data_IF_631987360197
#
_entry.id   IF_631987360197
#
_cell.length_a   1.000
_cell.length_b   1.000
_cell.length_c   1.000
_cell.angle_alpha   90.00
_cell.angle_beta   90.00
_cell.angle_gamma   90.00
#
_symmetry.space_group_name_H-M   'P 1'
#
loop_
_entity.id
_entity.type
_entity.pdbx_description
1 polymer ?
#
# COMPACT_ATOMS: atom_id res chain seq x y z
N UNK A 1 -0.50 29.53 -11.02
CA UNK A 1 -0.47 28.77 -10.77
C UNK A 1 -1.34 27.64 -11.73
N UNK A 2 -2.67 27.53 -11.98
CA UNK A 2 -3.52 26.44 -11.94
C UNK A 2 -3.04 26.36 -13.74
N UNK A 3 -2.85 27.35 -14.30
CA UNK A 3 -2.25 27.39 -15.90
C UNK A 3 -0.98 26.58 -15.82
N UNK A 4 -0.05 27.04 -14.63
CA UNK A 4 0.99 25.62 -15.41
C UNK A 4 0.74 23.76 -15.08
N UNK A 5 -0.46 23.62 -14.08
CA UNK A 5 -0.64 22.60 -13.90
C UNK A 5 -1.56 22.39 -15.12
N UNK A 6 -2.26 22.86 -15.23
CA UNK A 6 -3.23 22.18 -16.63
C UNK A 6 -1.86 22.27 -18.20
N UNK A 7 -1.12 22.92 -18.12
CA UNK A 7 -0.66 22.88 -19.19
C UNK A 7 0.67 21.54 -19.28
N UNK A 8 1.03 21.34 -17.71
CA UNK A 8 1.41 19.67 -17.86
C UNK A 8 0.36 19.02 -18.05
N UNK A 9 -0.48 18.56 -17.42
CA UNK A 9 -1.39 17.29 -17.64
C UNK A 9 -1.69 17.44 -18.95
N UNK A 10 -1.70 18.26 -19.95
CA UNK A 10 -2.05 18.78 -21.42
C UNK A 10 -1.12 17.73 -22.07
N UNK A 11 0.20 18.19 -21.83
CA UNK A 11 1.65 16.92 -22.18
C UNK A 11 1.46 15.76 -21.77
N UNK A 12 0.95 15.08 -20.34
CA UNK A 12 0.55 14.22 -20.02
C UNK A 12 -0.29 13.34 -20.41
N UNK A 13 -1.47 14.58 -21.05
CA UNK A 13 -2.35 13.31 -22.24
C UNK A 13 -2.31 13.00 -22.86
N UNK A 14 -1.45 14.28 -23.88
CA UNK A 14 -1.38 13.91 -24.94
C UNK A 14 -0.52 12.13 -25.35
N UNK A 15 -0.04 11.97 -24.73
CA UNK A 15 0.91 10.47 -24.65
C UNK A 15 0.08 9.31 -23.90
N UNK A 16 -0.98 9.88 -23.12
CA UNK A 16 -1.68 8.61 -22.68
C UNK A 16 -3.21 9.18 -22.23
N UNK A 17 -3.49 8.95 -23.49
CA UNK A 17 -4.98 9.52 -23.86
C UNK A 17 -6.13 8.54 -23.57
N UNK A 18 -5.40 7.03 -23.46
CA UNK A 18 -6.04 5.82 -22.94
C UNK A 18 -5.78 5.38 -21.61
N UNK A 19 -5.24 6.09 -20.67
CA UNK A 19 -4.96 5.58 -19.23
C UNK A 19 -5.70 6.42 -18.13
N UNK A 20 -6.97 6.53 -17.67
CA UNK A 20 -7.45 6.97 -16.73
C UNK A 20 -6.88 7.27 -15.68
N UNK A 21 -6.91 5.89 -15.30
CA UNK A 21 -6.49 5.82 -13.82
C UNK A 21 -5.31 6.55 -12.96
N UNK A 22 -3.98 6.84 -14.79
CA UNK A 22 -2.66 6.70 -14.51
C UNK A 22 -2.88 8.74 -14.35
N UNK A 23 -3.62 9.27 -15.77
CA UNK A 23 -3.69 10.12 -15.40
C UNK A 23 -4.17 10.99 -14.43
N UNK A 24 -5.45 10.41 -13.56
CA UNK A 24 -5.60 10.70 -12.16
C UNK A 24 -4.72 11.02 -10.90
N UNK A 25 -3.85 9.75 -11.16
CA UNK A 25 -2.82 9.53 -9.73
C UNK A 25 -1.67 10.50 -10.72
N UNK A 26 -0.82 10.81 -11.81
CA UNK A 26 -0.62 11.89 -12.14
C UNK A 26 -1.20 13.66 -11.81
N UNK A 27 -2.66 13.56 -11.65
CA UNK A 27 -3.11 14.85 -11.80
C UNK A 27 -3.25 15.11 -9.72
N UNK A 28 -3.39 14.61 -9.22
CA UNK A 28 -3.30 14.46 -7.77
C UNK A 28 -1.91 14.84 -7.24
N UNK A 29 -0.88 14.20 -7.72
CA UNK A 29 0.82 14.53 -7.55
C UNK A 29 1.22 15.50 -8.01
N UNK A 30 0.60 16.26 -9.64
CA UNK A 30 1.05 17.42 -9.85
C UNK A 30 0.45 18.41 -9.16
N UNK A 31 -0.83 18.41 -8.40
CA UNK A 31 -1.48 19.62 -7.89
C UNK A 31 -0.28 19.75 -6.97
N UNK A 32 -0.06 19.66 -6.14
CA UNK A 32 1.28 19.79 -4.96
C UNK A 32 2.30 19.76 -5.54
N UNK A 33 2.98 19.18 -6.02
CA UNK A 33 4.43 19.17 -6.51
C UNK A 33 4.98 20.28 -7.49
N UNK A 34 4.15 20.48 -8.22
CA UNK A 34 4.48 21.83 -9.06
C UNK A 34 4.05 23.14 -8.81
N UNK A 35 3.78 23.31 -7.78
CA UNK A 35 3.58 24.75 -6.58
C UNK A 35 4.82 24.62 -5.77
N UNK A 36 5.01 23.57 -5.72
CA UNK A 36 6.78 23.05 -4.85
C UNK A 36 7.63 23.29 -5.74
N UNK A 37 8.07 22.79 -7.07
CA UNK A 37 8.77 23.12 -8.15
C UNK A 37 9.38 24.35 -8.34
N UNK A 38 7.88 25.31 -8.77
CA UNK A 38 7.47 26.73 -9.11
C UNK A 38 8.60 27.69 -7.58
N UNK A 39 8.59 27.44 -6.62
CA UNK A 39 9.11 28.13 -5.42
C UNK A 39 10.56 27.65 -5.17
N UNK A 40 10.89 26.75 -6.07
CA UNK A 40 12.24 25.84 -5.87
C UNK A 40 13.30 25.99 -7.01
N UNK A 41 14.09 26.96 -7.34
CA UNK A 41 14.99 27.20 -8.28
C UNK A 41 15.64 25.85 -9.01
N UNK A 42 16.20 25.12 -7.97
CA UNK A 42 17.22 23.66 -8.51
C UNK A 42 16.11 23.14 -9.18
N UNK A 43 14.56 22.93 -9.25
CA UNK A 43 13.87 22.25 -10.18
C UNK A 43 13.77 22.98 -11.17
N UNK A 44 14.00 24.06 -11.82
CA UNK A 44 13.61 24.62 -12.86
C UNK A 44 14.13 24.13 -14.13
N UNK A 45 13.41 24.39 -15.23
CA UNK A 45 13.98 23.84 -16.35
C UNK A 45 14.72 22.35 -16.26
N UNK A 46 14.56 21.39 -15.81
CA UNK A 46 14.97 20.12 -15.47
C UNK A 46 13.90 19.37 -16.03
N UNK A 47 12.66 19.50 -15.84
CA UNK A 47 11.44 18.81 -16.59
C UNK A 47 11.35 17.07 -15.80
N UNK A 48 11.97 17.46 -14.57
CA UNK A 48 11.79 16.15 -13.12
C UNK A 48 10.61 15.40 -13.02
N UNK A 49 10.07 16.34 -13.16
CA UNK A 49 8.08 15.76 -12.69
C UNK A 49 7.89 14.96 -14.11
N UNK A 50 8.08 15.87 -15.38
CA UNK A 50 8.02 14.80 -16.26
C UNK A 50 8.51 13.42 -16.97
N UNK A 51 9.77 13.24 -16.04
CA UNK A 51 10.77 12.56 -16.11
C UNK A 51 9.97 11.10 -15.53
N UNK A 52 10.14 11.69 -13.99
CA UNK A 52 9.17 10.99 -13.19
C UNK A 52 7.47 10.27 -13.73
N UNK A 53 7.14 11.18 -14.50
CA UNK A 53 5.65 10.32 -15.16
C UNK A 53 6.09 9.24 -16.28
N UNK A 54 7.42 9.34 -16.62
CA UNK A 54 7.57 8.76 -18.18
C UNK A 54 8.05 7.24 -17.35
N UNK A 55 7.83 6.22 -17.46
CA UNK A 55 8.60 4.95 -17.29
C UNK A 55 10.10 4.32 -17.77
N UNK A 56 10.79 4.32 -16.86
CA UNK A 56 12.05 3.62 -17.35
C UNK A 56 11.89 2.92 -18.61
N UNK A 57 11.15 1.77 -18.09
CA UNK A 57 10.52 0.47 -19.22
C UNK A 57 9.13 -0.05 -18.73
N UNK A 58 8.92 -0.51 -19.78
CA UNK A 58 7.44 -1.38 -19.67
C UNK A 58 7.63 -1.95 -21.03
N UNK A 59 7.47 -3.60 -20.02
CA UNK A 59 8.02 -4.70 -20.37
C UNK A 59 6.61 -5.38 -20.57
N UNK A 60 6.58 -6.08 -21.75
CA UNK A 60 5.00 -6.78 -21.84
C UNK A 60 5.65 -7.72 -22.61
N UNK A 61 4.69 -9.10 -22.11
CA UNK A 61 5.12 -10.51 -22.98
C UNK A 61 3.31 -11.49 -22.39
N UNK A 62 3.93 -12.28 -23.67
CA UNK A 62 3.12 -13.51 -23.95
C UNK A 62 3.01 -14.79 -22.46
N UNK A 63 2.69 -14.89 -21.65
CA UNK A 63 2.11 -16.05 -20.64
C UNK A 63 1.51 -17.21 -21.49
N UNK A 64 2.21 -18.44 -21.71
CA UNK A 64 1.64 -19.53 -22.21
C UNK A 64 1.65 -20.61 -21.00
N UNK A 65 0.42 -21.11 -21.02
CA UNK A 65 0.18 -22.76 -20.02
C UNK A 65 -0.59 -23.81 -20.38
N UNK A 66 -0.57 -24.37 -19.58
CA UNK A 66 -1.25 -25.88 -19.86
C UNK A 66 -2.53 -25.84 -18.63
N UNK A 67 -3.73 -26.16 -18.43
CA UNK A 67 -4.74 -25.90 -17.21
C UNK A 67 -4.52 -27.81 -17.10
N UNK A 68 -5.23 -28.00 -15.83
CA UNK A 68 -6.01 -29.17 -16.05
C UNK A 68 -6.59 -30.34 -16.24
N UNK A 69 -7.04 -29.28 -17.78
CA UNK A 69 -7.80 -30.20 -18.39
C UNK A 69 -6.74 -30.62 -20.04
N UNK A 70 -5.47 -30.02 -19.68
CA UNK A 70 -4.87 -30.46 -21.06
C UNK A 70 -4.45 -29.03 -22.24
N UNK A 71 -5.96 -27.72 -22.24
CA UNK A 71 -6.20 -27.05 -22.81
C UNK A 71 -4.76 -26.04 -22.72
N UNK A 72 -4.26 -24.96 -23.46
CA UNK A 72 -3.38 -23.84 -23.55
C UNK A 72 -4.18 -22.78 -23.45
N UNK A 73 -3.70 -22.25 -22.37
CA UNK A 73 -4.38 -21.24 -21.77
C UNK A 73 -3.05 -19.81 -22.42
N UNK A 74 -3.64 -18.39 -22.62
CA UNK A 74 -3.11 -17.45 -22.85
C UNK A 74 -3.21 -16.42 -22.59
N UNK A 75 -1.88 -15.95 -21.38
CA UNK A 75 -2.18 -14.38 -20.46
C UNK A 75 -1.37 -12.79 -20.73
N UNK A 76 -1.69 -12.00 -20.64
CA UNK A 76 -0.26 -11.23 -20.78
C UNK A 76 0.10 -11.45 -19.62
N UNK A 77 1.53 -10.72 -19.62
CA UNK A 77 2.71 -10.26 -18.56
C UNK A 77 2.70 -8.73 -18.81
N UNK A 78 3.21 -8.48 -17.41
CA UNK A 78 3.47 -6.81 -17.46
C UNK A 78 4.25 -7.02 -16.53
N UNK A 79 5.53 -5.91 -16.23
CA UNK A 79 6.32 -5.03 -15.30
C UNK A 79 7.17 -3.32 -16.23
N UNK A 80 6.74 -3.06 -14.98
CA UNK A 80 7.02 -1.13 -15.46
C UNK A 80 7.74 -1.14 -14.67
N UNK A 81 9.01 -0.66 -15.04
CA UNK A 81 10.16 -0.49 -14.04
C UNK A 81 9.90 1.01 -14.12
N UNK A 82 9.44 2.13 -13.56
CA UNK A 82 8.97 3.07 -13.61
C UNK A 82 10.03 4.11 -12.97
N UNK A 83 10.79 4.00 -12.03
CA UNK A 83 12.24 4.98 -11.75
C UNK A 83 12.63 4.14 -10.78
N UNK A 84 14.14 4.46 -10.75
CA UNK A 84 15.33 3.88 -10.32
C UNK A 84 16.09 4.36 -9.59
N UNK A 85 15.79 5.69 -8.95
CA UNK A 85 16.78 7.01 -8.90
C UNK A 85 16.97 6.72 -7.22
N UNK A 86 16.45 6.20 -6.89
CA UNK A 86 16.94 5.76 -5.17
C UNK A 86 17.03 4.02 -4.55
N UNK A 87 17.30 3.58 -6.02
CA UNK A 87 17.29 2.19 -5.73
C UNK A 87 16.86 1.10 -6.55
N UNK A 88 16.54 -0.33 -6.53
CA UNK A 88 16.14 -1.26 -7.61
C UNK A 88 14.60 -0.91 -7.73
N UNK A 89 14.20 -1.31 -8.71
CA UNK A 89 12.88 -0.78 -8.60
C UNK A 89 12.00 -1.99 -7.83
N UNK A 90 10.63 -1.51 -7.18
CA UNK A 90 10.80 -2.20 -5.75
C UNK A 90 8.25 -2.21 -6.51
N UNK A 91 8.23 -3.13 -6.37
CA UNK A 91 6.86 -3.40 -6.24
C UNK A 91 6.02 -4.68 -6.52
N UNK A 92 4.53 -4.79 -6.10
CA UNK A 92 3.96 -6.08 -6.25
C UNK A 92 3.56 -6.27 -7.37
N UNK A 93 3.27 -7.52 -7.57
CA UNK A 93 2.90 -8.26 -9.39
C UNK A 93 1.66 -8.76 -8.75
N UNK A 94 0.29 -8.19 -9.59
CA UNK A 94 -1.03 -8.56 -9.46
C UNK A 94 -1.45 -9.66 -10.39
N UNK A 95 -2.14 -9.95 -10.05
CA UNK A 95 -2.83 -11.84 -10.82
C UNK A 95 -4.49 -11.36 -10.76
N UNK A 96 -4.85 -10.56 -11.46
CA UNK A 96 -6.28 -10.21 -11.90
C UNK A 96 -6.92 -10.42 -13.25
N UNK A 97 -7.91 -10.53 -13.27
CA UNK A 97 -8.29 -9.89 -14.86
C UNK A 97 -8.36 -8.62 -15.56
N UNK A 98 -8.77 -8.02 -14.36
CA UNK A 98 -8.88 -6.11 -14.79
C UNK A 98 -7.12 -5.95 -15.11
N UNK A 99 -6.48 -6.44 -14.86
CA UNK A 99 -4.90 -6.34 -14.75
C UNK A 99 -4.38 -5.44 -16.47
N UNK A 100 -3.94 -4.43 -16.67
CA UNK A 100 -3.83 -3.68 -18.14
C UNK A 100 -2.64 -3.17 -18.04
N UNK A 101 -1.53 -2.84 -18.92
CA UNK A 101 -0.66 -1.68 -19.13
C UNK A 101 -1.03 -0.14 -17.98
N UNK A 102 -2.50 0.67 -18.18
CA UNK A 102 -2.71 1.09 -17.08
C UNK A 102 -2.58 1.31 -15.95
N UNK A 103 -3.13 0.78 -15.87
CA UNK A 103 -3.52 -0.25 -14.48
C UNK A 103 -2.21 -0.01 -13.53
N UNK A 104 -1.23 -1.08 -14.27
CA UNK A 104 0.17 -0.94 -13.79
C UNK A 104 1.15 0.52 -13.87
N UNK A 105 0.80 1.17 -14.96
CA UNK A 105 1.81 2.60 -14.95
C UNK A 105 1.11 3.05 -14.04
N UNK A 106 -0.12 3.31 -13.75
CA UNK A 106 -0.75 4.00 -12.02
C UNK A 106 0.01 3.72 -10.91
N UNK A 107 -0.20 2.00 -10.63
CA UNK A 107 0.54 1.87 -9.62
C UNK A 107 1.80 1.77 -9.31
N UNK A 108 2.44 1.93 -10.45
CA UNK A 108 3.84 1.72 -10.09
C UNK A 108 4.38 3.35 -9.72
N UNK A 109 3.81 4.61 -10.61
CA UNK A 109 3.98 5.60 -10.75
C UNK A 109 3.52 5.77 -8.83
N UNK A 110 2.65 5.45 -8.60
CA UNK A 110 2.30 6.00 -6.87
C UNK A 110 3.19 5.17 -6.10
N UNK A 111 3.99 4.33 -6.44
CA UNK A 111 4.96 2.94 -5.87
C UNK A 111 6.49 3.98 -5.67
N UNK A 112 6.84 5.00 -6.83
CA UNK A 112 7.67 5.70 -6.95
C UNK A 112 7.44 6.90 -5.26
N UNK A 113 6.77 7.24 -5.03
CA UNK A 113 6.38 7.90 -4.24
C UNK A 113 6.34 7.46 -2.42
N UNK A 114 5.44 6.42 -3.11
CA UNK A 114 5.28 5.47 -1.23
C UNK A 114 6.77 4.35 -0.87
N UNK A 115 7.29 4.43 -1.90
CA UNK A 115 8.78 4.04 -1.36
C UNK A 115 9.76 5.15 -0.79
N UNK A 116 9.46 6.04 -1.68
CA UNK A 116 11.07 7.24 -1.31
C UNK A 116 10.63 7.77 0.25
N UNK A 117 9.45 7.41 0.57
CA UNK A 117 8.92 8.01 2.15
C UNK A 117 9.57 7.17 3.04
N UNK A 118 9.95 5.77 2.47
CA UNK A 118 10.22 4.66 3.64
C UNK A 118 12.07 4.84 4.03
N UNK A 119 12.47 6.05 3.46
CA UNK A 119 14.06 6.14 3.25
C UNK A 119 14.91 5.06 3.02
N UNK A 120 14.43 3.86 2.60
CA UNK A 120 15.32 2.43 2.11
C UNK A 120 15.32 3.15 0.66
N UNK A 121 17.00 2.48 0.40
CA UNK A 121 17.05 2.65 -0.85
C UNK A 121 16.23 1.55 -2.25
N UNK A 122 15.09 1.78 -2.41
CA UNK A 122 14.29 0.92 -3.19
C UNK A 122 13.33 2.40 -4.53
N UNK A 123 13.56 1.94 -5.49
CA UNK A 123 12.86 2.77 -6.67
C UNK A 123 11.42 1.85 -6.74
N UNK A 124 10.83 2.70 -7.37
CA UNK A 124 9.54 2.20 -7.83
C UNK A 124 9.21 1.14 -9.12
N UNK A 125 8.58 0.26 -8.89
CA UNK A 125 8.46 -0.64 -9.62
C UNK A 125 6.50 -1.16 -9.70
N UNK A 126 5.93 -1.73 -10.56
CA UNK A 126 4.99 -2.88 -10.73
C UNK A 126 4.75 -3.66 -11.89
N UNK A 127 3.96 -5.09 -11.77
CA UNK A 127 3.50 -6.04 -12.65
C UNK A 127 2.40 -6.72 -11.99
N UNK A 128 2.71 -7.63 -13.39
CA UNK A 128 1.31 -8.80 -13.31
C UNK A 128 0.87 -9.15 -14.41
N UNK A 129 -0.85 -9.63 -14.87
CA UNK A 129 -1.21 -10.10 -15.40
C UNK A 129 -2.68 -10.07 -15.41
N UNK A 130 -3.62 -10.31 -16.41
CA UNK A 130 -4.63 -10.51 -16.58
C UNK A 130 -5.09 -12.22 -16.13
N UNK A 131 -4.02 -12.76 -15.96
CA UNK A 131 -4.75 -14.55 -15.32
C UNK A 131 -5.57 -13.76 -13.85
N UNK A 132 -6.53 -14.64 -13.55
CA UNK A 132 -7.53 -15.06 -12.72
C UNK A 132 -7.21 -16.41 -11.65
N UNK A 133 -6.34 -16.03 -10.45
CA UNK A 133 -6.53 -17.51 -9.91
C UNK A 133 -7.68 -17.94 -8.95
N UNK A 134 -8.86 -17.44 -9.36
CA UNK A 134 -9.95 -17.82 -8.25
C UNK A 134 -10.30 -19.05 -9.03
N UNK A 135 -10.18 -19.75 -8.23
CA UNK A 135 -11.04 -21.51 -8.93
C UNK A 135 -9.96 -22.16 -9.51
N UNK A 136 -8.63 -21.64 -9.77
CA UNK A 136 -7.78 -22.95 -10.31
C UNK A 136 -6.92 -23.51 -9.24
N UNK A 137 -6.68 -24.52 -9.73
CA UNK A 137 -6.09 -25.66 -8.65
C UNK A 137 -4.66 -25.26 -8.21
N UNK A 138 -3.98 -25.38 -7.01
CA UNK A 138 -2.40 -25.22 -6.89
C UNK A 138 -1.48 -25.73 -8.03
N UNK A 139 -1.79 -26.70 -8.88
CA UNK A 139 -0.93 -27.29 -9.96
C UNK A 139 -0.61 -26.18 -11.25
N UNK A 140 -2.10 -25.69 -11.51
CA UNK A 140 -2.63 -24.59 -12.49
C UNK A 140 -2.07 -23.67 -12.08
N UNK A 141 -1.94 -22.86 -10.96
CA UNK A 141 -1.36 -21.55 -10.27
C UNK A 141 0.51 -22.00 -10.64
N UNK A 142 1.05 -23.37 -10.13
CA UNK A 142 2.31 -23.42 -10.53
C UNK A 142 2.52 -23.05 -11.65
N UNK A 143 2.12 -23.51 -12.57
CA UNK A 143 2.44 -23.85 -13.88
C UNK A 143 2.47 -22.78 -14.39
N UNK A 144 1.04 -21.76 -14.27
CA UNK A 144 1.36 -20.34 -14.58
C UNK A 144 2.49 -19.01 -14.05
N UNK A 145 2.62 -19.75 -12.85
CA UNK A 145 3.91 -18.76 -12.02
C UNK A 145 5.37 -19.03 -12.86
N UNK A 146 5.39 -20.56 -13.25
CA UNK A 146 6.36 -20.74 -13.75
C UNK A 146 6.64 -20.15 -15.32
N UNK A 147 5.64 -20.37 -16.03
CA UNK A 147 5.38 -19.75 -17.52
C UNK A 147 5.37 -18.12 -17.39
N UNK A 148 4.76 -17.48 -16.45
CA UNK A 148 5.06 -15.93 -16.23
C UNK A 148 6.67 -15.72 -15.65
N UNK A 149 7.19 -16.41 -14.85
CA UNK A 149 8.88 -15.88 -14.65
C UNK A 149 9.69 -16.54 -15.57
N UNK A 150 9.33 -17.24 -16.40
CA UNK A 150 10.21 -17.51 -17.54
C UNK A 150 10.62 -16.77 -18.62
N UNK A 151 9.46 -15.88 -18.55
CA UNK A 151 9.86 -14.46 -19.50
C UNK A 151 10.00 -12.92 -18.22
N UNK A 152 9.65 -13.41 -17.32
CA UNK A 152 10.43 -12.07 -16.15
C UNK A 152 11.38 -12.15 -15.78
N UNK A 153 11.91 -13.18 -15.58
CA UNK A 153 13.55 -13.48 -14.74
C UNK A 153 14.29 -12.66 -15.88
N UNK A 154 14.47 -12.49 -16.83
CA UNK A 154 15.53 -11.58 -17.58
C UNK A 154 15.52 -10.14 -17.38
N UNK A 155 14.64 -9.24 -16.32
CA UNK A 155 14.54 -8.25 -16.00
C UNK A 155 14.44 -7.81 -14.86
N UNK A 156 14.80 -8.73 -14.06
CA UNK A 156 14.70 -8.73 -12.44
C UNK A 156 15.65 -9.28 -11.99
N UNK A 157 15.90 -9.06 -10.33
CA UNK A 157 17.11 -9.13 -10.13
C UNK A 157 17.06 -8.47 -8.78
N UNK A 158 18.06 -8.96 -7.94
CA UNK A 158 17.87 -8.26 -6.81
C UNK A 158 19.00 -6.98 -6.08
N UNK A 159 19.51 -6.61 -7.47
CA UNK A 159 19.82 -5.24 -7.54
C UNK A 159 19.70 -4.37 -8.47
N UNK A 160 18.17 -5.04 -9.28
CA UNK A 160 17.83 -4.69 -10.47
C UNK A 160 16.38 -3.87 -10.37
N UNK A 161 15.92 -5.11 -9.69
CA UNK A 161 14.34 -5.00 -9.94
C UNK A 161 13.65 -6.39 -8.80
N UNK A 162 12.82 -6.11 -7.61
CA UNK A 162 12.67 -6.44 -6.50
C UNK A 162 10.90 -6.76 -6.77
N UNK A 163 10.49 -7.90 -6.93
CA UNK A 163 9.06 -7.85 -7.05
C UNK A 163 8.27 -7.91 -5.67
N UNK A 164 7.30 -7.96 -5.40
CA UNK A 164 6.70 -8.36 -3.91
C UNK A 164 5.21 -9.10 -4.80
N UNK A 165 4.70 -9.73 -3.61
CA UNK A 165 2.89 -10.21 -3.88
C UNK A 165 2.20 -8.36 -3.57
N UNK A 166 1.09 -8.86 -4.16
CA UNK A 166 -0.01 -7.97 -4.42
C UNK A 166 -1.56 -8.58 -4.24
N UNK A 167 -2.76 -8.03 -4.97
CA UNK A 167 -4.07 -8.92 -5.49
C UNK A 167 -3.78 -10.39 -6.49
N UNK A 168 -4.04 -10.97 -5.57
CA UNK A 168 -4.00 -12.92 -6.11
C UNK A 168 -2.34 -12.97 -6.20
N UNK A 169 -1.50 -12.61 -5.65
CA UNK A 169 -0.38 -13.06 -5.58
C UNK A 169 0.29 -13.01 -3.95
N UNK A 170 0.40 -14.22 -3.25
CA UNK A 170 0.59 -14.20 -1.75
C UNK A 170 1.45 -15.25 -1.82
N UNK A 171 1.99 -15.86 -0.62
CA UNK A 171 3.25 -16.28 -0.15
C UNK A 171 3.54 -17.98 -0.83
N UNK A 172 2.29 -18.47 -1.64
CA UNK A 172 2.44 -19.86 -2.59
C UNK A 172 3.24 -19.03 -4.04
N UNK A 173 2.55 -17.66 -4.69
CA UNK A 173 2.61 -17.43 -5.85
C UNK A 173 4.24 -16.95 -5.80
N UNK A 174 4.52 -16.39 -4.67
CA UNK A 174 5.92 -15.87 -4.17
C UNK A 174 7.02 -17.55 -4.49
N UNK A 175 6.32 -17.77 -3.61
CA UNK A 175 7.28 -19.24 -3.46
C UNK A 175 7.71 -20.19 -5.14
N UNK A 176 6.38 -20.46 -5.85
CA UNK A 176 6.59 -20.53 -7.47
C UNK A 176 7.06 -20.06 -8.16
N UNK A 177 7.33 -18.54 -7.99
CA UNK A 177 7.99 -17.99 -9.13
C UNK A 177 9.33 -17.94 -8.20
N UNK A 178 9.64 -17.76 -7.09
CA UNK A 178 10.93 -18.17 -6.65
C UNK A 178 11.84 -19.40 -6.89
N UNK A 179 11.47 -20.38 -7.00
CA UNK A 179 11.85 -21.89 -6.86
C UNK A 179 11.85 -21.76 -8.58
N UNK A 180 11.20 -21.09 -9.67
CA UNK A 180 11.50 -20.82 -11.05
C UNK A 180 12.89 -20.11 -11.44
N UNK A 181 12.77 -18.95 -10.73
CA UNK A 181 13.67 -17.72 -10.92
C UNK A 181 15.12 -18.87 -10.85
N UNK A 182 15.05 -19.33 -9.40
CA UNK A 182 16.23 -19.61 -8.80
C UNK A 182 16.91 -20.88 -9.76
N UNK A 183 16.12 -21.57 -10.50
CA UNK A 183 16.74 -22.57 -11.35
C UNK A 183 16.90 -22.38 -12.35
N UNK A 184 15.90 -20.94 -13.32
CA UNK A 184 17.03 -20.19 -14.62
C UNK A 184 17.96 -19.77 -14.53
N UNK A 185 18.29 -18.96 -13.10
CA UNK A 185 19.51 -18.08 -12.99
C UNK A 185 20.34 -18.66 -12.16
N UNK A 186 20.41 -20.18 -11.94
CA UNK A 186 21.67 -21.23 -10.75
C UNK A 186 21.56 -20.32 -9.51
N UNK A 187 20.90 -19.46 -9.24
CA UNK A 187 21.26 -18.28 -8.43
C UNK A 187 20.30 -18.36 -6.78
N UNK A 188 20.81 -18.22 -5.79
CA UNK A 188 19.75 -17.96 -4.64
C UNK A 188 20.01 -16.74 -4.14
N UNK A 189 19.67 -15.31 -5.08
CA UNK A 189 19.46 -14.38 -4.27
C UNK A 189 18.35 -13.86 -3.54
N UNK A 190 18.29 -12.27 -2.85
CA UNK A 190 17.01 -11.72 -2.70
C UNK A 190 16.02 -11.21 -3.81
N UNK A 191 15.72 -11.75 -4.27
CA UNK A 191 15.04 -11.74 -5.56
C UNK A 191 13.64 -11.77 -5.06
N UNK A 192 12.85 -10.95 -5.56
CA UNK A 192 10.90 -11.35 -4.57
C UNK A 192 11.07 -10.98 -3.25
N UNK A 193 10.34 -10.51 -2.81
CA UNK A 193 9.84 -10.59 -1.27
C UNK A 193 8.74 -10.97 -0.89
N UNK A 194 8.25 -11.20 0.04
CA UNK A 194 6.93 -11.95 0.76
C UNK A 194 7.50 -13.45 0.83
N UNK A 195 8.91 -13.92 1.11
CA UNK A 195 9.24 -15.27 1.07
C UNK A 195 8.56 -15.77 2.08
N UNK A 196 9.18 -16.82 2.34
CA UNK A 196 8.31 -17.54 3.22
C UNK A 196 10.04 -17.78 4.13
N UNK A 197 9.87 -17.61 5.56
CA UNK A 197 10.44 -17.42 6.78
C UNK A 197 11.91 -18.72 6.91
N UNK A 198 11.37 -19.49 6.55
CA UNK A 198 12.49 -20.67 5.95
C UNK A 198 13.34 -20.63 5.11
N UNK A 199 13.05 -19.54 3.98
CA UNK A 199 14.07 -19.46 2.56
C UNK A 199 13.99 -18.13 2.50
N UNK A 200 14.17 -17.34 3.59
CA UNK A 200 14.64 -15.59 3.76
C UNK A 200 13.89 -15.06 3.55
N UNK A 201 12.45 -14.87 4.21
CA UNK A 201 11.14 -14.08 4.53
C UNK A 201 11.88 -13.41 5.45
N UNK A 202 11.07 -12.26 5.79
CA UNK A 202 11.25 -11.33 7.00
C UNK A 202 10.25 -11.49 7.96
N UNK A 203 10.43 -11.74 9.37
CA UNK A 203 9.25 -11.36 10.39
C UNK A 203 8.77 -10.23 9.91
N UNK A 204 7.45 -10.29 10.68
CA UNK A 204 6.40 -8.60 10.70
C UNK A 204 5.75 -8.56 9.45
N UNK A 205 6.14 -9.53 8.63
CA UNK A 205 5.70 -8.69 6.90
C UNK A 205 4.24 -9.20 6.81
N UNK A 206 3.52 -10.24 7.30
CA UNK A 206 1.84 -10.03 8.05
C UNK A 206 1.31 -9.05 8.08
N UNK A 207 2.04 -8.58 9.38
CA UNK A 207 1.59 -7.66 10.26
C UNK A 207 2.21 -6.21 9.53
N UNK A 208 2.80 -5.77 9.49
CA UNK A 208 3.86 -5.13 8.79
C UNK A 208 2.56 -3.64 7.92
N UNK A 209 1.66 -3.90 7.48
CA UNK A 209 0.55 -2.61 6.88
C UNK A 209 -0.48 -2.53 8.02
N UNK A 210 -0.51 -3.24 8.58
CA UNK A 210 -1.44 -2.54 9.83
C UNK A 210 -0.99 -2.03 11.40
N UNK A 211 0.33 -2.60 11.42
CA UNK A 211 1.52 -2.44 12.57
C UNK A 211 1.89 -0.67 11.72
N UNK A 212 1.74 -0.48 11.04
CA UNK A 212 2.37 0.63 10.31
C UNK A 212 1.62 2.20 9.86
N UNK A 213 0.14 1.55 10.20
CA UNK A 213 -0.95 2.34 10.08
C UNK A 213 -1.49 2.94 11.25
N UNK A 214 -1.13 2.26 12.06
CA UNK A 214 -1.30 2.44 13.44
C UNK A 214 -0.54 3.29 14.43
N UNK A 215 0.77 3.04 13.62
CA UNK A 215 2.14 3.65 13.99
C UNK A 215 2.05 5.19 13.58
N UNK A 216 1.74 4.97 12.63
CA UNK A 216 1.42 6.54 11.62
C UNK A 216 0.75 7.57 12.48
N UNK A 217 -0.73 6.67 12.74
CA UNK A 217 -1.42 7.56 13.63
C UNK A 217 -1.61 7.95 14.73
N UNK A 218 -0.49 7.21 15.45
CA UNK A 218 -0.08 7.52 16.81
C UNK A 218 0.69 8.89 16.92
N UNK A 219 1.58 8.67 15.77
CA UNK A 219 2.51 9.85 15.46
C UNK A 219 1.92 10.65 15.33
N UNK A 220 0.75 10.68 14.78
CA UNK A 220 0.07 11.87 14.19
C UNK A 220 -0.67 12.59 15.52
N UNK A 221 -1.41 11.91 16.14
CA UNK A 221 -2.10 11.82 17.73
C UNK A 221 -1.18 12.55 18.44
N UNK A 222 -0.09 12.15 18.54
CA UNK A 222 1.31 12.73 19.57
C UNK A 222 1.59 14.24 19.15
N UNK A 223 1.26 14.57 18.01
CA UNK A 223 1.65 16.29 17.62
C UNK A 223 0.46 16.90 18.18
N UNK A 224 -0.84 16.27 18.92
CA UNK A 224 -1.36 17.06 19.71
C UNK A 224 -1.58 16.65 21.21
N UNK A 225 -0.57 16.43 21.45
CA UNK A 225 -0.47 15.77 23.01
C UNK A 225 -1.06 14.17 23.37
N UNK A 226 -1.44 13.72 22.35
CA UNK A 226 -2.75 12.48 22.80
C UNK A 226 -2.06 10.96 22.26
N UNK A 227 -2.72 10.07 22.08
CA UNK A 227 -2.35 8.54 21.79
C UNK A 227 -3.32 8.11 21.64
N UNK A 228 -2.97 6.72 21.14
CA UNK A 228 -4.17 5.14 21.26
C UNK A 228 -4.81 4.94 22.40
N UNK A 229 -4.69 5.10 24.02
CA UNK A 229 -4.38 4.87 24.99
C UNK A 229 -6.12 5.39 25.02
N UNK A 230 -7.05 4.49 25.46
CA UNK A 230 -8.39 5.05 26.17
C UNK A 230 -8.97 5.74 24.81
N UNK A 231 -8.66 5.22 23.79
CA UNK A 231 -9.36 5.83 22.59
C UNK A 231 -10.25 4.75 22.06
N UNK A 232 -11.41 5.35 21.38
CA UNK A 232 -12.42 3.96 20.40
C UNK A 232 -11.82 4.38 19.20
N UNK A 233 -11.89 2.89 18.53
CA UNK A 233 -11.59 2.98 17.11
C UNK A 233 -12.24 1.98 16.08
N UNK A 234 -12.82 2.66 14.95
CA UNK A 234 -13.40 2.05 14.30
C UNK A 234 -12.20 1.62 13.32
N UNK A 235 -12.77 0.50 12.38
CA UNK A 235 -11.94 -0.15 11.75
C UNK A 235 -13.03 -1.05 10.86
N UNK A 236 -12.50 -0.76 9.18
CA UNK A 236 -13.42 -1.51 8.27
C UNK A 236 -12.20 -2.38 7.88
N UNK A 237 -13.38 -3.70 7.32
CA UNK A 237 -12.50 -4.63 6.64
C UNK A 237 -12.36 -6.02 7.66
N UNK A 238 -11.97 -6.81 7.60
CA UNK A 238 -11.62 -7.97 8.13
C UNK A 238 -10.52 -9.11 7.59
N UNK A 239 -10.23 -8.61 6.85
CA UNK A 239 -8.98 -8.98 6.31
C UNK A 239 -7.48 -8.64 6.85
N UNK A 240 -6.42 -8.93 6.12
CA UNK A 240 -4.82 -9.11 6.96
C UNK A 240 -4.40 -7.42 7.50
N UNK A 241 -5.12 -6.32 6.76
CA UNK A 241 -4.66 -5.11 7.53
C UNK A 241 -5.30 -4.89 8.61
N UNK A 242 -6.83 -4.90 8.35
CA UNK A 242 -7.52 -4.75 9.73
C UNK A 242 -7.14 -5.53 10.66
N UNK A 243 -7.22 -6.80 10.90
CA UNK A 243 -6.72 -7.86 11.90
C UNK A 243 -5.23 -6.94 12.42
N UNK A 244 -4.31 -6.66 11.85
CA UNK A 244 -3.11 -6.22 12.58
C UNK A 244 -3.11 -5.14 13.07
N UNK A 245 -3.88 -3.85 12.29
CA UNK A 245 -4.48 -2.50 12.85
C UNK A 245 -5.27 -2.75 13.95
N UNK A 246 -6.29 -4.04 14.20
CA UNK A 246 -6.63 -4.14 15.38
C UNK A 246 -5.89 -4.62 16.86
N UNK A 247 -4.75 -5.35 15.99
CA UNK A 247 -4.17 -6.44 17.38
C UNK A 247 -3.20 -5.06 17.65
N UNK A 248 -2.37 -4.04 16.77
CA UNK A 248 -1.61 -3.07 17.52
C UNK A 248 -2.06 -1.76 17.86
N UNK A 249 -3.24 -1.78 17.62
CA UNK A 249 -4.66 -0.56 18.22
C UNK A 249 -4.60 -1.09 19.70
N UNK A 250 -5.35 -2.34 20.01
CA UNK A 250 -5.30 -2.61 21.19
C UNK A 250 -4.50 -2.93 21.77
N UNK A 251 -2.64 -3.36 21.34
CA UNK A 251 -1.35 -3.14 21.86
C UNK A 251 -1.31 -2.16 22.47
N UNK A 252 -1.43 -1.16 22.19
CA UNK A 252 -1.19 0.52 22.37
C UNK A 252 -2.49 1.21 23.45
N UNK A 253 -3.25 0.19 23.97
CA UNK A 253 -4.33 0.85 24.61
C UNK A 253 -5.84 1.29 23.84
N UNK A 254 -5.92 0.95 22.86
CA UNK A 254 -6.95 1.61 22.24
C UNK A 254 -8.51 -0.07 22.51
N UNK A 255 -9.79 0.97 22.62
CA UNK A 255 -10.48 -0.02 22.37
C UNK A 255 -11.28 -0.50 20.76
N UNK A 256 -10.77 -0.82 20.18
CA UNK A 256 -11.40 -1.46 18.72
C UNK A 256 -13.04 -2.23 18.58
N UNK A 257 -13.46 -1.37 18.15
CA UNK A 257 -14.90 -1.90 18.45
C UNK A 257 -15.59 -3.00 17.03
N UNK A 258 -15.13 -2.12 15.78
CA UNK A 258 -15.64 -2.50 15.02
C UNK A 258 -14.49 -3.62 13.83
N UNK A 259 -15.55 -4.35 13.05
CA UNK A 259 -14.49 -5.25 11.78
C UNK A 259 -15.77 -5.44 11.19
N UNK A 260 -15.31 -5.46 9.77
CA UNK A 260 -16.11 -5.25 8.56
C UNK A 260 -16.05 -6.38 7.42
N UNK A 261 -16.80 -6.73 6.54
CA UNK A 261 -16.88 -7.42 5.18
C UNK A 261 -17.81 -6.81 4.12
N UNK A 262 -17.97 -7.51 3.00
CA UNK A 262 -19.07 -6.94 1.99
C UNK A 262 -20.51 -7.60 2.39
N UNK A 263 -20.85 -8.32 3.53
CA UNK A 263 -21.68 -8.40 4.22
C UNK A 263 -22.45 -7.15 5.02
N UNK A 264 -21.74 -6.53 5.88
CA UNK A 264 -21.59 -5.77 6.52
C UNK A 264 -20.87 -5.14 7.88
N UNK A 265 -21.18 -5.00 8.79
CA UNK A 265 -19.75 -4.98 10.03
C UNK A 265 -20.38 -5.43 11.36
N UNK A 266 -19.12 -5.41 12.40
CA UNK A 266 -20.30 -5.85 13.54
C UNK A 266 -19.59 -5.10 14.42
N UNK A 267 -20.37 -4.61 15.16
CA UNK A 267 -20.54 -3.64 16.59
C UNK A 267 -19.92 -4.30 17.87
N UNK A 268 -18.69 -4.42 18.53
CA UNK A 268 -18.49 -4.61 19.61
C UNK A 268 -18.26 -3.89 20.53
N UNK A 269 -19.11 -3.57 21.70
CA UNK A 269 -19.07 -2.16 22.58
C UNK A 269 -17.93 -2.14 23.90
N UNK A 270 -17.94 -3.32 24.01
CA UNK A 270 -16.79 -4.71 24.63
C UNK A 270 -15.43 -4.37 24.36
N UNK A 271 -15.63 -3.88 22.88
CA UNK A 271 -14.38 -4.30 22.64
C UNK A 271 -13.57 -5.57 21.74
N UNK A 272 -12.66 -5.82 20.78
CA UNK A 272 -11.99 -6.68 20.28
C UNK A 272 -10.91 -7.04 20.43
N UNK A 273 -10.67 -7.20 22.00
CA UNK A 273 -9.38 -8.19 22.55
C UNK A 273 -8.79 -8.83 21.53
N UNK A 274 -8.10 -9.72 22.23
CA UNK A 274 -7.14 -10.62 21.83
C UNK A 274 -7.47 -12.28 21.69
N UNK A 275 -8.38 -12.67 22.34
CA UNK A 275 -9.05 -13.52 21.98
C UNK A 275 -10.13 -13.48 21.16
N UNK A 276 -11.11 -12.70 21.08
CA UNK A 276 -11.75 -11.87 20.01
C UNK A 276 -11.07 -12.05 18.66
N UNK A 277 -10.14 -11.15 18.45
CA UNK A 277 -9.42 -11.28 17.21
C UNK A 277 -8.71 -12.55 16.82
N UNK A 278 -8.73 -13.19 17.86
CA UNK A 278 -7.94 -14.64 17.27
C UNK A 278 -9.10 -15.35 17.01
N UNK A 279 -9.90 -15.37 17.23
CA UNK A 279 -11.61 -15.85 16.57
C UNK A 279 -11.98 -15.54 15.17
N UNK A 280 -11.57 -13.83 14.89
CA UNK A 280 -11.74 -13.45 14.03
C UNK A 280 -10.59 -14.14 12.71
N UNK A 281 -10.03 -14.44 13.06
CA UNK A 281 -8.60 -14.71 12.16
C UNK A 281 -8.72 -16.31 11.96
N UNK A 282 -9.23 -16.98 12.85
CA UNK A 282 -9.79 -17.99 12.53
C UNK A 282 -10.99 -18.21 11.57
N UNK A 283 -11.53 -17.37 11.69
CA UNK A 283 -12.74 -17.42 11.20
C UNK A 283 -12.57 -17.27 9.56
N UNK A 284 -11.72 -15.87 9.40
CA UNK A 284 -11.74 -15.34 8.14
C UNK A 284 -10.48 -15.92 7.28
N UNK A 285 -9.38 -16.60 7.82
CA UNK A 285 -8.01 -17.31 7.02
C UNK A 285 -8.17 -18.48 7.24
N UNK A 286 -8.72 -19.23 8.09
CA UNK A 286 -9.19 -20.62 8.03
C UNK A 286 -10.25 -21.29 7.62
N UNK A 287 -11.29 -20.67 7.91
CA UNK A 287 -12.41 -21.17 7.84
C UNK A 287 -13.17 -20.57 6.46
N UNK A 288 -13.03 -19.27 6.01
CA UNK A 288 -13.13 -18.12 5.00
C UNK A 288 -14.42 -17.55 5.45
N UNK A 289 -15.02 -17.92 6.69
CA UNK A 289 -16.28 -17.39 6.73
C UNK A 289 -17.19 -16.04 7.04
N UNK A 290 -17.72 -15.75 7.31
CA UNK A 290 -18.17 -13.84 7.07
C UNK A 290 -18.06 -13.42 8.56
N UNK A 291 -17.65 -12.47 8.47
CA UNK A 291 -17.88 -11.24 9.90
C UNK A 291 -18.90 -11.63 10.51
N UNK A 292 -20.10 -11.97 10.03
CA UNK A 292 -21.50 -12.10 10.96
C UNK A 292 -21.56 -13.29 11.82
N UNK A 293 -20.79 -14.08 11.49
CA UNK A 293 -20.81 -15.40 11.83
C UNK A 293 -20.27 -15.11 13.43
N UNK A 294 -19.50 -13.93 13.67
CA UNK A 294 -18.94 -13.28 14.97
C UNK A 294 -19.26 -13.41 16.06
N UNK A 295 -21.29 -13.07 15.82
CA UNK A 295 -22.13 -12.54 17.20
C UNK A 295 -22.77 -14.21 17.22
N UNK A 296 -22.38 -14.82 16.95
CA UNK A 296 -23.23 -16.49 17.24
C UNK A 296 -22.13 -16.99 18.14
N UNK A 297 -20.78 -16.89 18.62
CA UNK A 297 -20.06 -16.59 19.20
C UNK A 297 -19.52 -15.87 20.36
N UNK A 298 -20.22 -14.59 20.27
CA UNK A 298 -20.05 -13.01 20.94
C UNK A 298 -21.58 -12.45 20.88
N UNK A 299 -22.69 -12.92 21.45
CA UNK A 299 -24.14 -11.99 20.99
C UNK A 299 -24.09 -11.37 21.96
N UNK A 300 -23.13 -10.82 22.64
CA UNK A 300 -23.74 -9.14 23.12
C UNK A 300 -23.25 -7.97 21.80
N UNK A 301 -21.92 -8.49 20.78
CA UNK A 301 -22.06 -7.53 19.57
C UNK A 301 -23.26 -7.84 18.43
N UNK A 302 -23.53 -6.31 17.96
CA UNK A 302 -24.55 -6.08 17.03
C UNK A 302 -24.01 -6.84 15.56
N UNK A 303 -24.76 -7.30 14.78
CA UNK A 303 -24.32 -7.06 13.12
C UNK A 303 -25.15 -5.99 12.58
N UNK A 304 -24.34 -5.01 11.75
CA UNK A 304 -25.36 -4.50 10.51
C UNK A 304 -25.30 -4.86 9.34
N UNK A 305 -26.48 -5.46 9.06
CA UNK A 305 -25.94 -5.85 7.38
C UNK A 305 -26.03 -4.85 6.40
N UNK A 306 -25.38 -5.24 5.54
CA UNK A 306 -24.94 -3.85 3.98
C UNK A 306 -24.41 -2.60 4.61
N UNK A 307 -24.25 -2.79 5.75
CA UNK A 307 -23.90 -1.13 6.30
C UNK A 307 -22.20 -1.34 6.65
N UNK A 308 -21.84 0.09 6.75
CA UNK A 308 -20.25 0.29 6.50
C UNK A 308 -20.64 0.91 8.24
N UNK A 309 -19.28 0.88 9.01
CA UNK A 309 -19.11 1.43 10.48
C UNK A 309 -18.98 2.84 10.44
N UNK A 310 -18.87 3.42 9.63
CA UNK A 310 -18.78 5.04 9.55
C UNK A 310 -19.89 5.95 10.76
N UNK A 311 -20.45 5.06 10.85
CA UNK A 311 -21.39 6.62 11.82
C UNK A 311 -21.59 5.83 13.39
N UNK A 312 -20.59 4.76 13.58
CA UNK A 312 -19.98 4.70 14.83
C UNK A 312 -19.57 5.77 15.59
N UNK A 313 -19.85 6.13 16.76
CA UNK A 313 -18.67 7.05 17.18
C UNK A 313 -17.58 6.56 17.53
N UNK A 314 -16.49 7.11 17.24
CA UNK A 314 -15.66 7.05 17.59
C UNK A 314 -14.33 8.42 17.60
N UNK A 315 -12.95 7.82 18.44
CA UNK A 315 -11.94 9.04 18.14
C UNK A 315 -10.76 8.81 16.94
N UNK A 316 -10.96 7.69 16.83
CA UNK A 316 -9.84 7.25 15.59
C UNK A 316 -10.77 6.34 14.43
N UNK A 317 -10.11 6.49 13.25
CA UNK A 317 -11.03 5.61 12.12
C UNK A 317 -9.57 5.23 11.24
N UNK A 318 -9.59 3.47 10.96
CA UNK A 318 -8.59 3.24 10.17
C UNK A 318 -9.33 2.38 9.18
N UNK A 319 -10.12 3.19 7.49
CA UNK A 319 -10.13 2.34 6.70
C UNK A 319 -9.56 1.27 6.51
N UNK A 320 -9.35 0.04 6.36
CA UNK A 320 -8.90 -1.31 6.09
C UNK A 320 -9.48 -2.22 5.45
N UNK A 321 -10.10 -1.44 4.49
CA UNK A 321 -11.11 -2.56 3.39
C UNK A 321 -10.71 -2.40 2.23
N UNK A 322 -11.62 -1.65 1.73
CA UNK A 322 -11.08 -1.27 -0.15
C UNK A 322 -11.29 -0.28 -0.72
N UNK A 323 -10.74 0.01 -2.05
CA UNK A 323 -10.79 1.19 -2.49
C UNK A 323 -11.93 2.12 -2.38
N UNK A 324 -12.46 3.64 -2.01
CA UNK A 324 -13.68 4.17 -2.16
C UNK A 324 -14.25 3.27 -1.64
N UNK A 325 -13.95 2.60 -0.22
CA UNK A 325 -15.46 2.64 0.42
C UNK A 325 -16.24 3.54 1.70
N UNK A 326 -15.23 5.11 1.57
CA UNK A 326 -15.48 6.00 2.56
C UNK A 326 -15.83 6.67 1.40
N UNK A 327 -16.98 7.65 1.67
CA UNK A 327 -17.48 8.83 0.82
C UNK A 327 -17.92 10.06 1.67
N UNK A 328 -17.70 11.11 0.96
CA UNK A 328 -18.29 12.28 1.67
C UNK A 328 -19.04 12.22 2.98
N UNK A 329 -19.90 11.60 2.31
CA UNK A 329 -21.26 11.20 3.73
C UNK A 329 -21.04 10.40 4.82
N UNK A 330 -19.98 10.02 4.87
CA UNK A 330 -19.36 8.79 5.79
C UNK A 330 -18.08 9.90 6.46
N UNK A 331 -17.70 10.46 5.63
CA UNK A 331 -17.00 11.81 6.33
C UNK A 331 -17.22 12.35 7.27
N UNK A 332 -18.46 13.10 7.09
CA UNK A 332 -19.33 13.87 7.64
C UNK A 332 -19.73 13.36 9.00
N UNK A 333 -20.30 12.01 8.93
CA UNK A 333 -20.73 11.13 9.75
C UNK A 333 -19.54 10.92 11.29
N UNK A 334 -18.31 10.53 10.58
CA UNK A 334 -16.99 10.57 11.29
C UNK A 334 -16.70 11.56 11.97
N UNK A 335 -16.74 13.16 11.38
CA UNK A 335 -16.86 14.38 11.96
C UNK A 335 -17.54 14.55 12.93
N UNK A 336 -18.44 14.77 12.33
CA UNK A 336 -19.82 14.98 13.61
C UNK A 336 -20.07 14.16 14.60
N UNK A 337 -19.47 12.72 14.46
CA UNK A 337 -19.46 12.44 15.81
C UNK A 337 -17.95 12.18 16.48
N UNK A 338 -17.33 13.09 16.53
CA UNK A 338 -16.01 13.35 16.91
C UNK A 338 -15.14 12.70 16.80
N UNK A 339 -14.99 12.11 15.63
CA UNK A 339 -13.33 11.91 14.96
C UNK A 339 -12.42 12.72 14.94
N UNK A 340 -11.05 12.54 15.60
CA UNK A 340 -10.12 13.46 15.53
C UNK A 340 -8.91 12.50 14.80
N UNK A 341 -9.05 11.78 14.11
CA UNK A 341 -7.54 10.75 13.34
C UNK A 341 -8.20 10.03 12.19
N UNK A 342 -8.09 10.13 11.26
CA UNK A 342 -8.29 9.09 10.41
C UNK A 342 -6.95 8.80 9.44
N UNK A 343 -6.60 7.46 9.40
CA UNK A 343 -5.75 6.59 8.93
C UNK A 343 -5.80 6.06 7.99
N UNK A 344 -5.30 5.51 6.67
CA UNK A 344 -5.73 5.05 5.38
C UNK A 344 -4.78 3.73 5.46
N UNK A 345 -5.38 2.66 6.04
CA UNK A 345 -4.47 1.07 5.77
C UNK A 345 -4.99 0.72 4.62
N UNK A 346 -6.23 0.71 4.22
CA UNK A 346 -6.32 0.08 2.57
C UNK A 346 -5.40 1.51 1.17
N UNK A 347 -5.56 0.91 0.18
CA UNK A 347 -5.33 1.78 -1.23
C UNK A 347 -6.19 2.55 -1.49
N UNK A 348 -6.25 4.08 -1.11
CA UNK A 348 -7.12 5.36 -1.91
C UNK A 348 -9.40 4.43 -1.10
N UNK A 349 -8.96 4.31 0.26
CA UNK A 349 -10.35 4.06 0.88
C UNK A 349 -11.28 5.26 0.40
N UNK A 350 -10.57 6.63 0.97
CA UNK A 350 -11.68 7.82 0.77
C UNK A 350 -11.80 8.32 -0.29
N UNK A 351 -12.84 8.90 -0.99
CA UNK A 351 -13.05 9.53 -1.91
C UNK A 351 -12.76 11.12 -1.78
N UNK A 352 -12.15 11.60 -3.19
CA UNK A 352 -11.75 12.70 -2.88
C UNK A 352 -12.68 13.95 -2.19
N UNK A 353 -14.42 13.70 -2.31
CA UNK A 353 -15.73 14.24 -1.47
C UNK A 353 -15.09 14.28 0.09
N UNK A 354 -14.48 13.03 0.83
CA UNK A 354 -14.64 12.26 2.06
C UNK A 354 -13.06 13.24 2.48
N UNK A 355 -11.95 13.38 1.72
CA UNK A 355 -11.24 13.78 2.05
C UNK A 355 -11.34 15.77 2.39
N UNK A 356 -11.87 16.15 1.34
CA UNK A 356 -12.33 17.35 1.37
C UNK A 356 -13.13 17.40 2.99
N UNK A 357 -13.91 16.87 3.08
CA UNK A 357 -14.70 17.11 4.51
C UNK A 357 -13.54 16.71 5.72
N UNK A 358 -13.01 16.05 5.47
CA UNK A 358 -11.41 15.75 6.65
C UNK A 358 -11.14 17.05 6.72
N UNK A 359 -10.15 17.98 5.74
CA UNK A 359 -9.51 18.89 5.51
C UNK A 359 -10.23 20.05 6.07
N UNK A 360 -11.21 20.15 5.55
CA UNK A 360 -12.86 20.94 6.26
C UNK A 360 -12.12 21.43 7.49
N UNK A 361 -12.62 19.67 8.17
CA UNK A 361 -12.77 20.16 9.87
C UNK A 361 -11.39 20.21 10.20
N UNK A 362 -10.12 20.01 9.48
CA UNK A 362 -9.15 20.30 10.32
C UNK A 362 -8.59 18.38 11.31
N UNK A 363 -9.54 17.37 11.01
CA UNK A 363 -9.07 16.25 11.67
C UNK A 363 -7.60 16.05 11.29
N UNK A 364 -7.14 15.38 11.95
CA UNK A 364 -5.93 14.68 11.51
C UNK A 364 -6.20 13.70 10.45
N UNK A 365 -5.89 13.41 8.80
CA UNK A 365 -6.16 12.83 8.18
C UNK A 365 -4.69 11.76 7.23
N UNK A 366 -4.62 10.80 7.09
CA UNK A 366 -2.90 10.25 6.16
C UNK A 366 -3.56 9.53 5.57
N UNK A 367 -3.21 10.09 4.49
CA UNK A 367 -3.23 9.34 3.00
C UNK A 367 -2.67 7.82 3.04
N UNK A 368 -3.25 6.97 2.59
CA UNK A 368 -2.36 5.53 2.16
C UNK A 368 -1.54 4.85 1.71
N UNK A 369 -0.78 6.11 0.73
CA UNK A 369 0.77 6.10 0.77
C UNK A 369 1.63 6.60 1.96
N UNK A 370 1.63 7.04 2.91
CA UNK A 370 1.90 7.22 3.68
C UNK A 370 2.04 6.39 4.75
N UNK A 371 0.45 6.14 5.52
CA UNK A 371 -0.05 5.47 6.51
C UNK A 371 0.01 4.14 6.19
N UNK A 372 0.28 3.36 5.35
CA UNK A 372 -0.26 2.18 4.88
C UNK A 372 1.14 1.27 3.92
N UNK A 373 2.31 2.11 4.34
CA UNK A 373 3.60 1.98 4.04
C UNK A 373 4.42 1.16 4.81
N UNK A 374 4.12 0.77 5.50
CA UNK A 374 4.81 -0.45 6.75
C UNK A 374 5.09 -1.71 5.53
N UNK A 375 3.86 -1.92 5.12
CA UNK A 375 3.88 -3.21 4.09
C UNK A 375 5.33 -3.40 3.29
N UNK A 376 5.62 -1.94 2.67
CA UNK A 376 6.85 -2.08 1.71
C UNK A 376 7.93 -1.60 2.38
N UNK A 377 7.96 -0.77 3.73
CA UNK A 377 9.15 -0.89 4.74
C UNK A 377 9.66 -2.13 5.04
N UNK A 378 8.73 -3.31 5.52
CA UNK A 378 9.03 -4.38 5.85
C UNK A 378 9.53 -5.12 4.59
N UNK A 379 8.87 -4.94 3.55
CA UNK A 379 9.92 -5.76 2.33
C UNK A 379 11.28 -5.02 1.80
N UNK A 380 11.51 -4.04 2.26
CA UNK A 380 12.76 -3.38 2.18
C UNK A 380 13.83 -3.86 2.98
N UNK A 381 13.23 -4.06 4.39
CA UNK A 381 14.00 -5.06 5.44
C UNK A 381 14.27 -6.54 4.87
N UNK A 382 13.48 -6.64 4.34
CA UNK A 382 13.69 -8.09 3.89
C UNK A 382 15.14 -7.92 2.71
N UNK A 383 14.73 -7.29 1.92
CA UNK A 383 16.41 -6.90 1.10
C UNK A 383 17.42 -6.89 1.80
N UNK A 384 17.11 -6.15 3.21
CA UNK A 384 18.71 -5.93 3.19
C UNK A 384 18.91 -6.84 4.35
N UNK A 385 18.24 -7.73 5.10
CA UNK A 385 18.25 -9.10 5.46
C UNK A 385 18.97 -10.09 4.26
N UNK A 386 18.19 -10.09 3.43
CA UNK A 386 18.83 -11.42 1.90
C UNK A 386 20.49 -10.50 1.70
N UNK A 387 20.44 -9.18 1.57
CA UNK A 387 21.52 -8.74 1.42
C UNK A 387 22.74 -9.12 2.95
N UNK A 388 22.53 -8.76 4.08
CA UNK A 388 23.43 -9.68 4.58
C UNK A 388 23.35 -10.94 4.97
N UNK A 389 22.53 -11.66 4.02
CA UNK A 389 22.44 -13.35 4.53
C UNK A 389 22.42 -13.49 5.95
N UNK A 390 21.52 -12.91 6.62
CA UNK A 390 20.90 -12.54 8.45
C UNK A 390 19.35 -12.25 8.40
N UNK A 391 19.16 -13.07 9.53
CA UNK A 391 17.38 -13.23 10.05
C UNK A 391 17.62 -12.24 11.28
N UNK A 392 16.66 -11.12 10.82
CA UNK A 392 16.74 -10.43 12.33
C UNK A 392 15.28 -10.89 13.32
N UNK A 393 15.23 -10.69 14.22
CA UNK A 393 14.47 -10.94 15.36
C UNK A 393 12.81 -10.36 15.16
N UNK A 394 11.61 -10.60 15.82
CA UNK A 394 10.93 -9.70 15.43
C UNK A 394 10.53 -8.53 15.99
N UNK A 395 11.16 -8.60 17.06
CA UNK A 395 11.61 -7.14 17.75
C UNK A 395 12.25 -6.19 17.55
N UNK A 396 13.17 -6.94 16.41
CA UNK A 396 14.36 -6.04 15.78
C UNK A 396 13.63 -5.43 14.74
N UNK A 397 12.73 -6.18 13.69
CA UNK A 397 11.64 -6.19 12.75
C UNK A 397 10.93 -4.97 12.85
N UNK A 398 10.25 -5.22 14.12
CA UNK A 398 9.12 -4.57 14.47
C UNK A 398 9.74 -3.03 15.18
N UNK A 399 10.58 -2.81 15.93
CA UNK A 399 11.75 -1.69 15.96
C UNK A 399 11.63 -0.91 15.24
N UNK A 400 12.83 -1.20 13.91
CA UNK A 400 13.08 -0.64 12.85
C UNK A 400 11.86 -0.15 11.94
N UNK A 401 10.64 -1.38 11.72
CA UNK A 401 9.27 -0.73 11.49
C UNK A 401 8.76 0.35 12.05
N UNK A 402 9.01 0.86 13.56
CA UNK A 402 8.43 1.44 14.09
C UNK A 402 9.10 2.66 13.43
N UNK A 403 10.03 3.20 13.91
CA UNK A 403 11.27 4.21 13.53
C UNK A 403 11.00 4.56 12.06
N UNK A 404 10.91 3.41 10.60
CA UNK A 404 10.22 3.86 9.16
C UNK A 404 9.11 4.89 9.33
N UNK A 405 8.24 4.30 10.29
CA UNK A 405 6.54 5.09 10.40
C UNK A 405 6.72 6.65 11.22
N UNK A 406 7.82 6.57 11.75
CA UNK A 406 8.15 8.01 12.53
C UNK A 406 9.25 8.90 11.68
N UNK A 407 10.18 8.34 10.93
CA UNK A 407 10.63 9.11 9.50
C UNK A 407 9.45 9.27 8.70
N UNK A 408 8.74 8.87 7.98
CA UNK A 408 8.02 8.87 7.15
C UNK A 408 6.56 10.15 7.81
N UNK A 409 6.34 10.05 9.08
CA UNK A 409 5.59 11.12 9.40
C UNK A 409 6.29 12.34 9.55
N UNK A 410 7.61 12.21 10.08
CA UNK A 410 8.09 13.76 10.44
C UNK A 410 8.77 14.40 8.66
N UNK A 411 8.87 13.13 8.02
CA UNK A 411 8.80 13.78 6.45
C UNK A 411 7.92 14.53 5.81
N UNK A 412 6.27 14.07 6.00
CA UNK A 412 5.28 14.51 5.95
C UNK A 412 4.87 15.68 6.36
N UNK A 413 5.37 15.69 8.06
CA UNK A 413 5.18 17.40 8.66
C UNK A 413 6.31 18.39 8.24
N UNK A 414 7.08 18.07 7.91
CA UNK A 414 8.33 19.22 6.98
C UNK A 414 7.57 19.80 6.04
N UNK A 415 7.20 18.94 5.25
CA UNK A 415 6.58 19.23 3.69
C UNK A 415 4.96 19.95 3.91
N UNK A 416 4.37 18.80 4.81
CA UNK A 416 2.78 19.37 4.63
C UNK A 416 2.55 20.97 5.50
N UNK A 417 3.32 21.39 6.57
CA UNK A 417 3.69 22.10 7.59
C UNK A 417 2.58 23.45 6.99
N UNK A 418 1.20 23.51 7.19
CA UNK A 418 0.90 25.03 7.12
C UNK A 418 1.26 26.21 7.98
N UNK A 419 0.97 27.43 7.58
CA UNK A 419 1.41 28.70 8.32
C UNK A 419 0.35 28.72 9.31
N UNK A 420 -0.47 28.33 9.62
CA UNK A 420 -1.66 28.37 10.86
C UNK A 420 -1.02 26.89 11.69
N UNK A 421 0.32 26.17 11.39
CA UNK A 421 0.28 25.36 12.21
C UNK A 421 -0.27 24.15 11.68
N UNK A 422 -1.07 23.75 11.22
CA UNK A 422 -1.78 22.59 10.43
C UNK A 422 -1.01 21.69 9.74
N UNK A 423 -1.41 20.43 9.59
CA UNK A 423 -0.13 19.74 8.79
C UNK A 423 -1.54 18.79 7.76
N UNK A 424 -0.62 19.52 6.38
CA UNK A 424 -1.54 18.93 5.53
C UNK A 424 -0.81 17.51 5.19
N UNK A 425 -1.16 16.24 5.27
CA UNK A 425 -0.30 15.35 5.29
C UNK A 425 -0.09 14.46 3.28
N UNK A 426 -1.25 14.94 2.67
CA UNK A 426 -1.08 14.80 1.31
C UNK A 426 -0.16 15.24 1.12
N UNK A 427 -0.60 16.53 1.38
CA UNK A 427 0.92 17.54 0.53
C UNK A 427 2.32 17.16 0.74
N UNK A 428 2.44 16.65 2.30
CA UNK A 428 3.42 16.65 2.41
C UNK A 428 3.86 15.28 2.14
N UNK A 429 3.33 14.34 2.07
CA UNK A 429 3.43 12.86 1.38
C UNK A 429 3.96 12.91 0.03
N UNK A 430 3.50 14.01 -1.07
CA UNK A 430 3.76 14.23 -2.11
C UNK A 430 5.06 14.38 -2.51
N UNK A 431 5.07 16.15 -1.65
CA UNK A 431 6.19 17.08 -1.72
C UNK A 431 7.47 16.03 -1.32
N UNK A 432 7.66 14.99 -0.08
CA UNK A 432 8.23 14.54 0.54
C UNK A 432 8.68 13.27 -0.43
N UNK A 433 7.52 12.84 -1.36
CA UNK A 433 8.87 11.39 -2.00
C UNK A 433 9.17 12.39 -3.06
N UNK A 434 8.80 13.58 -3.72
CA UNK A 434 8.94 13.89 -4.79
C UNK A 434 10.44 14.77 -4.78
N UNK A 435 10.84 15.01 -3.59
CA UNK A 435 12.10 15.64 -3.06
C UNK A 435 12.85 14.47 -3.30
N UNK A 436 12.90 13.35 -2.62
CA UNK A 436 14.14 12.78 -2.34
C UNK A 436 14.27 11.94 -3.97
N UNK A 437 13.00 11.61 -4.77
CA UNK A 437 13.54 11.36 -6.28
C UNK A 437 14.25 12.23 -6.99
N UNK A 438 13.75 13.57 -7.07
CA UNK A 438 13.99 14.39 -7.90
C UNK A 438 15.57 14.69 -7.49
N UNK A 439 15.98 15.26 -6.29
CA UNK A 439 17.33 15.20 -5.87
C UNK A 439 18.61 13.94 -6.49
N UNK A 440 17.99 12.71 -6.06
CA UNK A 440 18.38 11.43 -6.71
C UNK A 440 18.81 12.33 -7.90
N UNK A 441 18.03 12.33 -9.04
CA UNK A 441 17.90 12.69 -10.04
C UNK A 441 18.80 13.48 -10.62
N UNK A 442 18.86 14.72 -10.32
CA UNK A 442 19.22 15.50 -9.82
C UNK A 442 20.54 15.45 -10.06
N UNK A 443 21.26 14.88 -9.43
CA UNK A 443 22.73 14.23 -8.54
C UNK A 443 23.00 13.07 -9.91
N UNK A 444 22.39 12.60 -10.04
CA UNK A 444 22.78 11.81 -11.49
C UNK A 444 22.91 11.82 -12.91
N UNK A 445 22.20 13.29 -12.90
CA UNK A 445 22.61 13.51 -14.27
C UNK A 445 21.08 13.38 -15.40
N UNK A 446 21.19 13.06 -16.64
CA UNK A 446 20.50 12.43 -17.58
C UNK A 446 20.94 10.83 -17.52
N UNK A 447 20.06 10.55 -17.59
CA UNK A 447 20.45 8.56 -18.36
C UNK A 447 19.27 8.59 -18.56
#
# INVERSE_FOLDING_TARGET
MQAKINAFMDLVKQRNHHEPEFLQAVQEVAETVIPYIVKNDIYHGKNILLRMVEPERLISFRVSWVDDFGEIQVNRGYRVQMNSAIGPYKGGLRFHPTVNASILKFLAFEQVFKNSLTTLPMGGGKGGSDFDPKGKSDNEIMRFCHAFMSELFRHIGHNTDVPAGDIGVGGREIGFMFGMYKKLKNSFTGVLTGKGSSWGGSLIRPEATGYGDVYFAENMLQTKGDSFKGKTVVVSGSGNVAQYATEKATQLGARVVTLSDSSGYILDEDGIDAEKLAYVMELKNVKRGRISEYITKYPKATFFKGEKPWSVKCDVALPCATQNELNGDHAKQLVDNGCICVAEGANMPSTPEAIHEFQKAQILFAPGKASNAGGVATSGLEMSQNSLRLSWTREEVDEKLKQIMKDIHESCVVYGKNEDGTVDYIKGANIAGFVKVADAMLAQGIV
#
